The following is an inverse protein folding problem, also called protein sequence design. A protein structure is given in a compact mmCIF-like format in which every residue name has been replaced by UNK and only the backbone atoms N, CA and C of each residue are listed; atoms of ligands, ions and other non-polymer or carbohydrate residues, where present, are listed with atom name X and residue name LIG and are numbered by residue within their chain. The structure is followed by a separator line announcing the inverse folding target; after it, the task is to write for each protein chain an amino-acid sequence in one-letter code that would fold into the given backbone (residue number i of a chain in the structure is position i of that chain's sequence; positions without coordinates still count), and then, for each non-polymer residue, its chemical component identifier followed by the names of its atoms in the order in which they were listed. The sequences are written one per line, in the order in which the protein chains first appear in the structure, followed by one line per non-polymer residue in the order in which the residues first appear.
data_IF_022700527084
#
_entry.id   IF_022700527084
#
_cell.length_a   1.000
_cell.length_b   1.000
_cell.length_c   1.000
_cell.angle_alpha   90.00
_cell.angle_beta   90.00
_cell.angle_gamma   90.00
#
_symmetry.space_group_name_H-M   'P 1'
#
loop_
_entity.id
_entity.type
_entity.pdbx_description
1 polymer ?
#
# COMPACT_ATOMS: atom_id res chain seq x y z
N UNK A 1 -8.46 18.30 -28.80
CA UNK A 1 -7.72 16.40 -28.13
C UNK A 1 -8.49 16.04 -27.13
N UNK A 2 -8.86 14.88 -27.22
CA UNK A 2 -9.45 13.92 -25.34
C UNK A 2 -8.46 14.03 -24.65
N UNK A 3 -9.03 14.63 -23.54
CA UNK A 3 -8.46 13.96 -22.56
C UNK A 3 -8.33 12.69 -22.12
N UNK A 4 -6.99 12.21 -21.98
CA UNK A 4 -7.22 10.70 -21.52
C UNK A 4 -6.89 10.89 -20.01
N UNK A 5 -8.37 10.62 -19.44
CA UNK A 5 -8.13 10.13 -17.58
C UNK A 5 -6.67 9.32 -17.27
N UNK A 6 -5.97 9.72 -17.02
CA UNK A 6 -5.36 8.83 -15.80
C UNK A 6 -6.04 8.10 -15.17
N UNK A 7 -6.42 6.86 -15.84
CA UNK A 7 -7.27 5.69 -15.18
C UNK A 7 -6.23 4.88 -14.10
N UNK A 8 -6.69 4.98 -12.86
CA UNK A 8 -5.30 4.56 -11.89
C UNK A 8 -5.95 3.01 -12.23
N UNK A 9 -4.66 2.57 -12.51
CA UNK A 9 -4.89 0.73 -12.58
C UNK A 9 -5.09 0.22 -11.43
N UNK A 10 -6.48 -0.87 -11.37
CA UNK A 10 -6.91 -1.26 -10.08
C UNK A 10 -6.02 -2.58 -9.44
N UNK A 11 -5.00 -3.34 -10.02
CA UNK A 11 -4.00 -3.42 -9.75
C UNK A 11 -4.83 -4.81 -8.41
N UNK A 12 -5.77 -5.59 -9.16
CA UNK A 12 -6.67 -5.78 -8.88
C UNK A 12 -6.64 -7.61 -7.82
N UNK A 13 -5.16 -8.37 -8.91
CA UNK A 13 -4.61 -9.31 -7.98
C UNK A 13 -4.18 -9.09 -6.88
N UNK A 14 -3.29 -8.09 -6.71
CA UNK A 14 -2.21 -7.56 -5.51
C UNK A 14 -2.96 -6.84 -4.89
N UNK A 15 -3.92 -5.84 -5.13
CA UNK A 15 -4.79 -5.97 -4.01
C UNK A 15 -5.95 -6.65 -3.11
N UNK A 16 -6.55 -7.51 -4.04
CA UNK A 16 -6.48 -8.33 -3.70
C UNK A 16 -5.94 -9.47 -2.93
N UNK A 17 -5.30 -9.84 -3.01
CA UNK A 17 -4.33 -10.70 -1.93
C UNK A 17 -3.70 -9.66 -0.46
N UNK A 18 -3.49 -8.51 -0.82
CA UNK A 18 -3.32 -7.91 0.61
C UNK A 18 -4.91 -7.59 1.26
N UNK A 19 -6.00 -7.41 0.86
CA UNK A 19 -7.07 -8.25 1.72
C UNK A 19 -7.19 -8.82 2.14
N UNK A 20 -6.77 -10.24 1.61
CA UNK A 20 -6.91 -11.21 2.07
C UNK A 20 -6.18 -11.49 3.24
N UNK A 21 -5.02 -11.41 2.69
CA UNK A 21 -3.38 -11.44 4.37
C UNK A 21 -4.33 -10.94 5.37
N UNK A 22 -4.91 -9.38 5.12
CA UNK A 22 -5.22 -8.23 6.07
C UNK A 22 -6.52 -9.24 7.00
N UNK A 23 -7.32 -9.79 5.90
CA UNK A 23 -9.03 -10.21 6.74
C UNK A 23 -8.26 -11.56 7.17
N UNK A 24 -7.28 -12.48 6.98
CA UNK A 24 -6.96 -13.61 8.20
C UNK A 24 -6.16 -13.14 9.13
N UNK A 25 -5.24 -12.29 9.16
CA UNK A 25 -4.57 -11.74 10.38
C UNK A 25 -5.66 -11.15 11.14
N UNK A 26 -5.99 -10.34 11.22
CA UNK A 26 -7.62 -9.79 11.85
C UNK A 26 -8.16 -10.78 12.25
N UNK A 27 -8.62 -11.93 11.39
CA UNK A 27 -9.66 -12.70 12.14
C UNK A 27 -8.85 -13.53 12.64
N UNK A 28 -7.74 -13.95 13.01
CA UNK A 28 -6.95 -15.00 14.12
C UNK A 28 -7.05 -14.00 15.51
N UNK A 29 -6.64 -12.76 15.34
CA UNK A 29 -6.86 -11.80 16.20
C UNK A 29 -8.41 -11.64 17.21
N UNK A 30 -9.27 -11.70 16.14
CA UNK A 30 -10.30 -11.64 16.12
C UNK A 30 -10.87 -12.95 17.24
N UNK A 31 -11.09 -13.96 16.39
CA UNK A 31 -10.80 -14.70 17.67
C UNK A 31 -11.06 -15.51 18.78
N UNK A 32 -9.38 -14.86 18.86
CA UNK A 32 -9.08 -14.71 20.52
C UNK A 32 -9.57 -13.77 21.64
N UNK A 33 -9.82 -12.58 20.81
CA UNK A 33 -10.31 -11.53 21.29
C UNK A 33 -12.06 -12.01 21.57
N UNK A 34 -12.48 -12.59 20.77
CA UNK A 34 -13.72 -13.18 20.74
C UNK A 34 -13.75 -14.19 22.14
N UNK A 35 -12.86 -15.15 22.21
CA UNK A 35 -12.78 -16.21 23.06
C UNK A 35 -12.65 -15.80 24.46
N UNK A 36 -12.30 -14.37 24.54
CA UNK A 36 -11.83 -13.52 25.91
C UNK A 36 -13.46 -12.78 25.98
N UNK A 37 -14.14 -12.40 25.07
CA UNK A 37 -15.24 -11.78 25.25
C UNK A 37 -16.26 -12.56 24.95
N UNK A 38 -16.62 -13.77 25.94
CA UNK A 38 -18.12 -14.51 25.79
C UNK A 38 -19.36 -13.98 25.80
N UNK A 39 -19.42 -12.72 26.59
CA UNK A 39 -20.95 -12.31 27.32
C UNK A 39 -21.55 -11.16 26.33
N UNK A 40 -21.11 -11.13 25.11
CA UNK A 40 -21.32 -9.97 24.14
C UNK A 40 -21.79 -10.74 22.91
N UNK A 41 -22.57 -9.88 22.28
CA UNK A 41 -22.78 -10.07 20.55
C UNK A 41 -21.48 -9.16 20.21
N UNK A 42 -20.55 -10.17 20.12
CA UNK A 42 -19.45 -9.46 19.51
C UNK A 42 -19.05 -8.71 18.82
N UNK A 43 -19.63 -9.05 17.30
CA UNK A 43 -19.57 -8.17 16.06
C UNK A 43 -20.06 -6.61 16.33
N UNK A 44 -21.08 -7.06 17.01
CA UNK A 44 -22.38 -6.03 16.93
C UNK A 44 -21.73 -4.81 18.09
N UNK A 45 -20.84 -4.95 19.14
CA UNK A 45 -20.09 -4.13 20.30
C UNK A 45 -19.03 -3.99 20.00
N UNK A 46 -17.76 -5.35 18.95
CA UNK A 46 -17.09 -4.61 18.85
C UNK A 46 -16.71 -3.12 18.12
N UNK A 47 -18.11 -3.03 17.17
CA UNK A 47 -17.63 -1.53 16.44
C UNK A 47 -19.30 -1.30 16.54
N UNK A 48 -20.05 -0.78 17.29
CA UNK A 48 -21.13 -0.46 17.68
C UNK A 48 -21.88 0.77 16.36
N UNK A 49 -20.73 1.90 16.08
CA UNK A 49 -21.34 2.63 14.90
C UNK A 49 -21.74 1.41 13.84
N UNK A 50 -20.97 0.79 13.20
CA UNK A 50 -21.28 -0.27 12.73
C UNK A 50 -21.06 -1.56 12.64
N UNK A 51 -22.03 -2.36 13.02
CA UNK A 51 -22.11 -3.92 13.60
C UNK A 51 -21.85 -4.58 12.26
N UNK A 52 -22.00 -4.04 11.03
CA UNK A 52 -22.15 -5.14 10.10
C UNK A 52 -20.42 -4.98 9.93
N UNK A 53 -19.80 -3.95 9.76
CA UNK A 53 -18.34 -3.74 9.17
C UNK A 53 -17.17 -4.70 9.61
N UNK A 54 -17.13 -5.17 11.16
CA UNK A 54 -16.35 -5.90 11.33
C UNK A 54 -16.28 -7.42 10.66
N UNK A 55 -17.74 -7.78 10.53
CA UNK A 55 -18.11 -9.02 9.72
C UNK A 55 -17.42 -8.67 8.43
N UNK A 56 -17.61 -7.60 7.70
CA UNK A 56 -17.25 -7.68 6.48
C UNK A 56 -15.94 -7.65 6.53
N UNK A 57 -14.95 -6.98 6.94
CA UNK A 57 -13.49 -7.25 7.38
C UNK A 57 -13.06 -8.73 7.27
N UNK A 58 -13.57 -9.16 8.28
CA UNK A 58 -13.18 -10.92 8.60
C UNK A 58 -13.92 -11.83 7.58
N UNK A 59 -14.54 -11.71 6.64
CA UNK A 59 -14.84 -11.90 5.50
C UNK A 59 -14.32 -11.33 4.12
N UNK A 60 -13.72 -10.76 4.54
CA UNK A 60 -12.86 -9.90 2.80
C UNK A 60 -14.05 -9.53 2.04
N UNK A 61 -15.14 -9.35 2.64
CA UNK A 61 -16.65 -8.40 1.93
C UNK A 61 -15.94 -6.86 1.57
N UNK A 62 -15.74 -6.09 -0.06
CA UNK A 62 -16.26 -5.15 -0.12
C UNK A 62 -17.22 -4.94 -0.38
N UNK A 63 -18.40 -4.09 -0.35
CA UNK A 63 -19.63 -3.22 -1.28
C UNK A 63 -19.31 -2.15 -2.38
N UNK A 64 -20.36 -2.13 -3.33
CA UNK A 64 -20.13 -0.82 -4.38
C UNK A 64 -19.97 0.38 -3.21
N UNK A 65 -20.96 0.52 -2.38
CA UNK A 65 -20.90 1.83 -1.33
C UNK A 65 -19.47 1.70 0.01
N UNK A 66 -19.29 0.50 -0.34
CA UNK A 66 -17.71 0.70 0.54
C UNK A 66 -16.72 -0.47 -0.18
N UNK A 67 -16.09 -0.05 -0.89
CA UNK A 67 -15.33 -0.27 -1.71
C UNK A 67 -13.92 -0.87 -1.22
N UNK A 68 -13.52 -0.83 0.07
CA UNK A 68 -12.09 -0.76 0.80
C UNK A 68 -12.46 -1.59 1.91
N UNK A 69 -11.66 -2.66 2.17
CA UNK A 69 -11.62 -3.65 3.27
C UNK A 69 -11.88 -3.13 4.53
N UNK A 70 -10.96 -1.99 4.57
CA UNK A 70 -10.41 -1.31 6.28
C UNK A 70 -10.85 -0.17 5.60
N UNK A 71 -11.40 0.60 6.37
CA UNK A 71 -12.06 2.33 6.62
C UNK A 71 -10.75 2.64 7.70
N UNK A 72 -10.75 4.24 7.38
CA UNK A 72 -9.74 4.58 8.93
C UNK A 72 -10.43 4.51 9.92
N UNK A 73 -12.09 4.54 9.51
CA UNK A 73 -13.16 4.53 11.23
C UNK A 73 -12.86 3.32 12.05
N UNK A 74 -12.81 1.98 11.17
CA UNK A 74 -12.80 0.90 11.97
C UNK A 74 -11.18 0.51 11.92
N UNK A 75 -10.23 1.54 11.59
CA UNK A 75 -8.82 0.87 11.81
C UNK A 75 -8.31 1.00 12.89
N UNK A 76 -8.70 2.41 13.91
CA UNK A 76 -8.30 2.65 15.23
C UNK A 76 -9.04 1.80 15.85
N UNK A 77 -10.31 1.15 15.58
CA UNK A 77 -11.10 0.17 16.51
C UNK A 77 -10.42 -1.36 16.40
N UNK A 78 -9.75 -1.10 15.47
CA UNK A 78 -9.17 -2.79 15.45
C UNK A 78 -7.93 -2.66 16.26
N UNK A 79 -6.66 -1.46 15.58
CA UNK A 79 -5.50 -1.45 16.10
C UNK A 79 -5.34 -1.97 17.70
N UNK A 80 -6.72 -1.15 18.36
CA UNK A 80 -7.12 -0.86 19.67
C UNK A 80 -7.58 -1.93 20.51
N UNK A 81 -8.70 -2.84 19.75
CA UNK A 81 -9.53 -4.05 20.21
C UNK A 81 -8.52 -4.66 20.43
N UNK A 82 -8.13 -5.19 19.03
CA UNK A 82 -6.85 -6.95 19.07
C UNK A 82 -5.91 -7.25 19.19
N UNK A 83 -5.18 -5.68 19.84
CA UNK A 83 -3.54 -5.86 19.83
C UNK A 83 -2.51 -5.67 19.54
N UNK A 84 -2.86 -4.75 18.46
CA UNK A 84 -2.25 -4.75 17.10
C UNK A 84 -1.59 -3.25 17.21
N UNK A 85 0.01 -3.64 17.63
CA UNK A 85 1.41 -3.02 17.47
C UNK A 85 0.97 -1.29 16.64
N UNK A 86 1.27 -1.49 15.52
CA UNK A 86 0.86 -0.22 14.90
C UNK A 86 0.21 -0.75 13.63
N UNK A 87 -0.08 0.44 12.57
CA UNK A 87 -0.64 0.37 11.96
C UNK A 87 0.43 -0.96 10.45
N UNK A 88 1.24 -0.73 10.59
CA UNK A 88 2.24 -1.78 9.69
C UNK A 88 1.73 -3.12 10.14
N UNK A 89 1.51 -3.53 11.28
CA UNK A 89 1.62 -5.33 11.63
C UNK A 89 -0.02 -4.98 11.58
N UNK A 90 -0.90 -4.11 11.61
CA UNK A 90 -2.14 -4.37 10.90
C UNK A 90 -1.93 -4.56 9.52
N UNK A 91 -1.54 -4.04 8.86
CA UNK A 91 -1.21 -4.16 7.20
C UNK A 91 -0.48 -5.29 6.64
N UNK A 92 0.86 -5.63 7.37
CA UNK A 92 1.84 -6.14 6.75
C UNK A 92 1.66 -7.61 8.23
N UNK A 93 1.34 -7.46 9.03
CA UNK A 93 1.58 -8.50 10.14
C UNK A 93 2.83 -8.53 10.87
N UNK A 94 3.27 -9.27 11.59
CA UNK A 94 4.55 -9.32 12.70
C UNK A 94 5.84 -9.31 11.48
N UNK A 95 5.53 -10.17 10.67
CA UNK A 95 6.56 -10.63 9.91
C UNK A 95 6.28 -10.34 8.25
N UNK A 96 6.33 -9.80 7.76
CA UNK A 96 6.14 -9.50 6.40
C UNK A 96 7.09 -10.94 5.48
N UNK A 97 7.94 -10.49 5.60
CA UNK A 97 9.02 -11.93 4.55
C UNK A 97 8.19 -12.90 4.56
N UNK A 98 7.81 -13.57 5.60
CA UNK A 98 6.05 -14.83 5.48
C UNK A 98 6.07 -14.80 4.08
N UNK A 99 5.28 -14.20 3.58
CA UNK A 99 4.50 -13.90 2.58
C UNK A 99 4.92 -12.80 1.34
N UNK A 100 6.25 -12.13 1.47
CA UNK A 100 6.19 -10.96 0.44
C UNK A 100 7.00 -11.72 -0.64
N UNK A 101 7.16 -13.18 -1.13
CA UNK A 101 7.34 -13.85 -1.97
C UNK A 101 6.11 -13.80 -2.71
N UNK A 102 5.24 -14.06 -2.77
CA UNK A 102 3.99 -14.36 -2.64
C UNK A 102 3.35 -12.98 -3.85
N UNK A 103 3.41 -11.86 -2.68
CA UNK A 103 3.41 -10.71 -3.44
C UNK A 103 4.28 -9.87 -4.46
N UNK A 104 5.12 -10.34 -4.42
CA UNK A 104 6.26 -10.20 -5.51
C UNK A 104 6.19 -10.89 -6.35
N UNK A 105 5.80 -11.95 -6.27
CA UNK A 105 5.10 -13.17 -7.96
C UNK A 105 4.03 -12.19 -8.06
N UNK A 106 2.97 -12.11 -7.21
CA UNK A 106 1.44 -11.41 -7.93
C UNK A 106 1.91 -10.30 -8.23
N UNK A 107 2.65 -9.59 -7.97
CA UNK A 107 2.72 -7.56 -8.25
C UNK A 107 3.77 -8.10 -9.63
N UNK A 108 4.33 -8.48 -9.78
CA UNK A 108 5.26 -8.83 -11.49
C UNK A 108 4.57 -9.35 -12.49
N UNK A 109 3.63 -10.40 -11.76
CA UNK A 109 2.64 -10.91 -12.64
C UNK A 109 1.89 -9.51 -13.62
N UNK A 110 1.13 -9.42 -12.30
CA UNK A 110 -0.18 -8.56 -12.96
C UNK A 110 0.69 -7.22 -13.53
N UNK A 111 1.82 -6.62 -12.96
CA UNK A 111 2.48 -5.44 -13.91
C UNK A 111 2.65 -5.51 -15.37
N UNK A 112 2.88 -6.81 -15.71
CA UNK A 112 2.96 -7.27 -16.90
C UNK A 112 1.92 -7.44 -17.97
N UNK A 113 0.84 -7.93 -17.06
CA UNK A 113 -0.49 -7.36 -17.96
C UNK A 113 -0.80 -6.18 -18.71
N UNK A 114 -0.39 -4.80 -17.77
CA UNK A 114 -0.65 -3.82 -18.13
C UNK A 114 0.54 -2.67 -18.78
N UNK A 115 1.27 -3.63 -18.78
CA UNK A 115 2.61 -2.33 -19.58
C UNK A 115 4.09 -3.81 -19.62
N UNK A 116 4.62 -3.61 -21.35
CA UNK A 116 5.81 -4.87 -21.66
C UNK A 116 6.68 -4.27 -20.77
N UNK A 117 7.65 -4.69 -19.49
CA UNK A 117 8.57 -4.12 -18.81
C UNK A 117 9.81 -4.96 -19.51
N UNK A 118 9.41 -6.36 -20.44
CA UNK A 118 10.60 -7.10 -20.30
C UNK A 118 11.85 -6.44 -21.17
N UNK A 119 11.63 -5.02 -21.48
CA UNK A 119 12.79 -4.28 -22.56
C UNK A 119 14.26 -4.30 -20.79
N UNK A 120 13.31 -4.08 -19.72
CA UNK A 120 13.99 -3.77 -18.29
C UNK A 120 14.62 -5.10 -17.70
N UNK A 121 14.49 -5.97 -18.07
CA UNK A 121 14.98 -7.35 -17.76
C UNK A 121 16.10 -8.03 -18.01
N UNK A 122 16.46 -7.22 -18.81
CA UNK A 122 18.41 -7.24 -19.33
C UNK A 122 18.19 -8.97 -20.08
N UNK A 123 17.09 -9.79 -20.74
CA UNK A 123 17.12 -10.88 -21.53
C UNK A 123 16.53 -11.74 -20.27
N UNK A 124 15.75 -11.06 -19.26
CA UNK A 124 16.13 -12.31 -18.07
C UNK A 124 14.55 -12.96 -18.13
N UNK A 125 14.12 -14.05 -18.22
CA UNK A 125 12.82 -14.17 -18.01
C UNK A 125 11.87 -14.40 -17.08
N UNK A 126 11.05 -13.48 -16.64
CA UNK A 126 10.46 -12.97 -15.91
C UNK A 126 8.72 -13.09 -16.03
N UNK A 127 8.20 -13.82 -17.01
CA UNK A 127 6.99 -14.44 -17.53
C UNK A 127 5.66 -14.85 -17.08
N UNK A 128 6.51 -16.29 -16.12
CA UNK A 128 6.02 -16.95 -15.26
C UNK A 128 6.37 -17.07 -13.75
N UNK A 129 5.39 -17.59 -13.07
CA UNK A 129 4.94 -17.98 -11.36
C UNK A 129 6.78 -18.60 -11.34
N UNK A 130 6.90 -19.72 -12.06
CA UNK A 130 8.56 -20.23 -11.94
C UNK A 130 9.21 -19.40 -12.00
N UNK A 131 9.83 -18.61 -13.05
CA UNK A 131 10.39 -18.19 -13.05
C UNK A 131 10.84 -17.05 -12.44
N UNK A 132 9.83 -16.27 -11.85
CA UNK A 132 9.77 -14.88 -10.99
C UNK A 132 10.15 -15.76 -9.71
N UNK A 133 9.69 -16.71 -9.08
CA UNK A 133 10.11 -17.69 -8.24
C UNK A 133 11.29 -18.12 -7.90
N UNK A 134 11.97 -18.56 -8.79
CA UNK A 134 13.46 -18.48 -9.19
C UNK A 134 14.53 -17.51 -8.99
N UNK A 135 13.85 -16.40 -9.58
CA UNK A 135 14.55 -15.11 -9.89
C UNK A 135 14.76 -14.55 -8.35
N UNK A 136 13.42 -14.74 -7.50
CA UNK A 136 13.17 -14.57 -6.11
C UNK A 136 14.26 -14.79 -5.32
N UNK A 137 14.35 -16.36 -5.54
CA UNK A 137 15.39 -17.02 -4.45
C UNK A 137 16.47 -17.00 -4.84
N UNK A 138 17.25 -16.57 -6.27
CA UNK A 138 18.31 -16.64 -6.30
C UNK A 138 19.07 -14.94 -5.82
N UNK A 139 18.14 -14.11 -5.66
CA UNK A 139 18.17 -12.37 -5.48
C UNK A 139 17.74 -12.41 -3.55
N UNK A 140 17.40 -13.17 -3.30
CA UNK A 140 17.15 -13.46 -1.41
C UNK A 140 17.65 -11.89 -0.79
N UNK A 141 18.94 -12.45 -0.85
CA UNK A 141 19.89 -11.47 0.08
C UNK A 141 19.31 -9.25 -0.44
N UNK A 142 19.27 -9.01 -2.07
CA UNK A 142 18.92 -7.64 -1.88
C UNK A 142 17.09 -7.18 -1.88
N UNK A 143 16.83 -8.13 -1.55
CA UNK A 143 14.89 -8.48 -1.77
C UNK A 143 14.97 -8.25 -0.06
N UNK A 144 15.50 -8.82 0.92
CA UNK A 144 15.15 -9.19 2.17
C UNK A 144 16.16 -9.16 3.16
N UNK A 145 17.09 -8.58 2.88
CA UNK A 145 18.35 -8.33 3.81
C UNK A 145 19.12 -6.99 3.56
N UNK A 146 19.84 -5.79 4.44
CA UNK A 146 20.09 -4.93 4.20
C UNK A 146 22.08 -5.85 3.81
N UNK A 147 22.16 -5.41 3.14
CA UNK A 147 23.51 -5.36 2.25
C UNK A 147 24.66 -4.67 3.47
N UNK A 148 24.82 -4.94 4.13
CA UNK A 148 25.87 -4.18 5.25
C UNK A 148 27.34 -4.00 4.71
N UNK A 149 27.83 -4.77 3.37
CA UNK A 149 28.78 -5.01 2.68
C UNK A 149 28.90 -3.91 1.64
N UNK A 150 27.89 -2.85 1.17
CA UNK A 150 27.80 -2.16 -0.11
C UNK A 150 27.53 -0.66 1.34
N UNK A 151 28.91 0.59 1.44
CA UNK A 151 28.84 1.04 1.60
C UNK A 151 27.99 2.47 1.33
N UNK A 152 27.11 2.03 1.12
CA UNK A 152 25.56 2.80 0.10
C UNK A 152 24.14 2.34 0.87
N UNK A 153 23.31 3.21 1.69
CA UNK A 153 22.62 4.07 1.24
C UNK A 153 20.87 2.91 1.01
N UNK A 154 21.11 1.64 0.35
CA UNK A 154 20.55 1.40 -0.31
C UNK A 154 19.46 0.09 1.04
N UNK A 155 18.48 0.34 0.95
CA UNK A 155 17.60 -0.64 1.72
C UNK A 155 17.35 -1.34 0.98
N UNK A 156 16.65 -2.47 1.37
CA UNK A 156 16.39 -3.61 0.63
C UNK A 156 14.62 -3.70 0.62
N UNK A 157 14.60 -4.30 -0.75
CA UNK A 157 13.04 -3.82 -1.28
C UNK A 157 11.94 -4.10 -0.17
N UNK A 158 12.44 -5.42 0.47
CA UNK A 158 11.46 -5.26 1.71
C UNK A 158 10.82 -3.85 2.40
N UNK A 159 12.55 -3.49 3.20
CA UNK A 159 12.30 -2.20 3.66
C UNK A 159 11.31 -0.71 2.96
N UNK A 160 11.98 -1.05 1.60
CA UNK A 160 11.01 0.27 0.88
C UNK A 160 9.61 -0.11 0.74
N UNK A 161 8.98 -1.43 0.66
CA UNK A 161 7.80 -1.97 0.82
C UNK A 161 7.13 -1.63 2.33
N UNK A 162 7.89 -1.74 3.14
CA UNK A 162 7.28 -1.00 4.47
C UNK A 162 7.63 -0.12 4.76
N UNK A 163 8.08 0.78 3.90
CA UNK A 163 8.22 2.67 4.09
C UNK A 163 7.34 3.04 3.36
N UNK A 164 6.47 2.51 2.24
CA UNK A 164 5.49 2.40 1.61
C UNK A 164 4.51 2.69 2.19
N UNK A 165 4.07 1.63 3.45
CA UNK A 165 2.54 1.92 4.21
C UNK A 165 2.98 3.22 4.80
N UNK A 166 4.05 4.14 5.31
CA UNK A 166 3.73 5.58 5.80
C UNK A 166 4.02 7.03 4.49
N UNK A 167 3.76 6.07 3.46
CA UNK A 167 3.81 7.43 2.29
C UNK A 167 5.29 7.54 2.03
N UNK A 168 6.28 7.56 2.64
CA UNK A 168 7.53 8.01 2.76
C UNK A 168 8.21 6.65 1.86
N UNK A 169 8.95 7.46 1.15
CA UNK A 169 10.10 6.46 0.51
C UNK A 169 11.16 7.56 0.25
N UNK A 170 12.57 7.16 0.46
CA UNK A 170 13.90 8.08 1.14
C UNK A 170 14.33 9.14 0.53
N UNK A 171 13.50 9.72 -0.72
CA UNK A 171 13.80 10.56 -1.68
C UNK A 171 12.40 11.37 -2.21
N UNK A 172 10.86 10.57 -2.01
CA UNK A 172 9.83 11.37 -1.82
C UNK A 172 8.60 11.20 -0.92
N UNK A 173 8.27 12.14 -0.55
CA UNK A 173 6.68 12.25 -0.43
C UNK A 173 5.81 11.58 -1.15
N UNK A 174 4.92 10.47 -0.96
CA UNK A 174 3.92 10.46 -1.62
C UNK A 174 2.69 11.86 -1.47
N UNK A 175 2.96 12.87 -2.12
CA UNK A 175 2.58 13.86 -1.86
C UNK A 175 0.71 14.24 -2.30
N UNK A 176 0.07 13.30 -1.68
CA UNK A 176 -1.52 13.28 -2.23
C UNK A 176 -1.36 13.14 -3.54
N UNK A 177 -3.00 12.06 -3.64
CA UNK A 177 -2.80 11.29 -5.29
C UNK A 177 -3.77 12.36 -5.65
N UNK A 178 -4.31 13.68 -5.70
CA UNK A 178 -4.64 14.63 -6.18
C UNK A 178 -3.53 15.38 -7.11
N UNK A 179 -2.27 15.43 -6.52
CA UNK A 179 -1.28 16.32 -7.53
C UNK A 179 -0.41 15.09 -8.72
N UNK A 180 -0.60 14.38 -8.90
CA UNK A 180 -0.41 13.47 -9.85
C UNK A 180 -0.92 13.74 -11.25
N UNK A 181 -1.68 14.56 -11.25
CA UNK A 181 -1.99 15.30 -12.56
C UNK A 181 -1.58 16.94 -13.04
N UNK A 182 -0.22 16.63 -14.05
CA UNK A 182 0.69 17.71 -14.45
C UNK A 182 1.97 17.87 -13.88
N UNK A 183 2.73 17.24 -14.27
CA UNK A 183 4.25 18.09 -14.68
C UNK A 183 4.88 18.10 -16.00
N UNK A 184 4.20 19.11 -15.93
CA UNK A 184 4.91 19.68 -17.32
C UNK A 184 6.18 20.53 -16.44
N UNK A 185 7.51 20.59 -17.53
CA UNK A 185 8.44 21.73 -16.61
C UNK A 185 8.41 23.00 -16.63
N UNK A 186 8.50 23.74 -15.77
CA UNK A 186 8.43 25.14 -15.18
C UNK A 186 7.31 25.93 -15.11
N UNK A 187 7.24 26.40 -13.89
CA UNK A 187 6.16 27.90 -13.56
C UNK A 187 5.02 27.25 -12.36
N UNK A 188 5.97 28.21 -11.38
CA UNK A 188 5.39 29.24 -10.45
C UNK A 188 4.08 29.13 -10.15
N UNK A 189 3.79 29.63 -8.38
CA UNK A 189 2.64 30.20 -7.65
C UNK A 189 0.97 30.52 -8.09
N UNK A 190 0.15 30.14 -7.42
CA UNK A 190 -1.18 31.12 -7.31
C UNK A 190 -1.81 31.09 -6.32
N UNK A 191 -2.16 31.83 -5.36
CA UNK A 191 -2.72 32.68 -4.11
C UNK A 191 -4.61 32.13 -4.71
N UNK A 192 -4.89 31.71 -3.93
CA UNK A 192 -6.66 31.44 -3.95
C UNK A 192 -7.37 32.95 -3.18
N UNK A 193 -7.87 33.67 -4.40
CA UNK A 193 -8.95 34.88 -3.36
C UNK A 193 -9.36 34.31 -2.62
N UNK A 194 -10.51 35.07 -1.63
CA UNK A 194 -11.26 34.76 -0.48
C UNK A 194 -12.65 35.38 -1.34
N UNK A 195 -14.11 34.70 -2.00
CA UNK A 195 -15.01 35.07 -1.65
C UNK A 195 -15.92 35.62 -0.76
N UNK A 196 -17.05 36.42 -0.39
CA UNK A 196 -17.18 37.45 0.92
C UNK A 196 -18.19 36.66 1.45
N UNK A 197 -18.55 36.58 3.07
CA UNK A 197 -19.72 35.84 3.15
C UNK A 197 -20.78 36.44 3.52
N UNK A 198 -22.32 36.16 3.34
CA UNK A 198 -23.47 36.35 4.22
C UNK A 198 -23.86 35.54 5.48
N UNK A 199 -24.28 35.58 6.41
CA UNK A 199 -24.18 34.41 7.68
C UNK A 199 -25.77 34.39 7.85
N UNK A 200 -25.55 32.87 8.86
CA UNK A 200 -26.52 33.11 9.90
C UNK A 200 -25.70 31.66 10.39
N UNK A 201 -25.49 31.76 11.84
CA UNK A 201 -26.17 31.68 13.44
C UNK A 201 -27.20 30.71 12.94
N UNK A 202 -26.73 28.99 13.84
CA UNK A 202 -26.71 29.45 14.85
C UNK A 202 -25.98 27.59 15.15
N UNK A 203 -25.11 27.14 16.31
CA UNK A 203 -24.68 25.95 17.07
C UNK A 203 -23.59 25.05 15.95
N UNK A 204 -22.39 25.01 15.50
CA UNK A 204 -21.62 24.66 15.09
C UNK A 204 -20.27 24.12 15.85
N UNK A 205 -20.45 22.74 15.85
CA UNK A 205 -19.51 21.93 16.33
C UNK A 205 -18.51 21.70 15.69
N UNK A 206 -17.47 21.95 15.71
CA UNK A 206 -15.95 22.70 15.29
C UNK A 206 -15.41 21.45 14.83
N UNK A 207 -16.38 21.02 13.44
CA UNK A 207 -16.05 20.32 12.06
C UNK A 207 -14.78 20.09 12.05
N UNK A 208 -13.80 21.78 11.67
CA UNK A 208 -13.20 21.98 11.10
C UNK A 208 -11.51 21.40 11.75
N UNK A 209 -11.89 21.03 12.95
CA UNK A 209 -10.87 20.00 13.92
C UNK A 209 -10.43 18.38 13.25
N UNK A 210 -11.66 18.48 13.58
CA UNK A 210 -11.69 16.33 12.90
C UNK A 210 -11.07 16.44 11.32
N UNK A 211 -11.56 17.18 10.65
CA UNK A 211 -11.38 17.60 9.44
C UNK A 211 -9.94 17.33 9.00
N UNK A 212 -9.12 18.48 9.95
CA UNK A 212 -7.94 18.70 9.45
C UNK A 212 -6.85 17.08 10.29
N UNK A 213 -7.47 16.70 11.44
CA UNK A 213 -6.87 15.41 11.64
C UNK A 213 -6.81 14.32 10.60
N UNK A 214 -7.80 14.55 9.90
CA UNK A 214 -8.46 13.24 9.42
C UNK A 214 -7.57 13.23 8.00
N UNK A 215 -7.43 14.59 7.35
CA UNK A 215 -6.41 15.03 6.57
C UNK A 215 -5.25 14.93 6.94
N UNK A 216 -4.42 15.04 7.40
CA UNK A 216 -3.01 14.60 8.13
C UNK A 216 -2.90 13.47 8.00
N UNK A 217 -3.44 12.50 8.48
CA UNK A 217 -2.86 10.76 8.60
C UNK A 217 -3.94 10.46 7.20
N UNK A 218 -4.03 10.85 6.53
CA UNK A 218 -5.08 10.69 5.00
C UNK A 218 -3.35 10.55 3.76
N UNK A 219 -2.51 11.47 4.46
CA UNK A 219 -1.48 11.74 3.89
C UNK A 219 -0.05 10.83 4.49
N UNK A 220 -0.32 10.82 5.73
CA UNK A 220 1.00 10.31 6.11
C UNK A 220 0.82 8.26 6.39
N UNK A 221 -0.01 8.29 6.15
CA UNK A 221 -0.56 6.60 6.11
C UNK A 221 -1.05 6.13 4.95
N UNK A 222 -0.57 4.92 4.27
CA UNK A 222 -1.47 4.11 3.19
C UNK A 222 -2.93 3.57 3.80
N UNK A 223 -3.55 3.73 2.86
CA UNK A 223 -4.69 3.55 3.30
C UNK A 223 -5.43 2.58 2.03
N UNK A 224 -6.50 1.80 2.41
CA UNK A 224 -6.73 1.13 1.08
C UNK A 224 -7.36 1.52 0.50
N UNK A 225 -8.37 2.68 0.82
CA UNK A 225 -8.72 3.65 -0.24
C UNK A 225 -7.41 4.36 -1.02
N UNK A 226 -6.86 4.30 -0.89
CA UNK A 226 -6.00 4.98 -2.01
C UNK A 226 -4.14 3.90 -2.29
N UNK A 227 -4.44 2.57 -2.19
CA UNK A 227 -4.10 1.50 -2.20
C UNK A 227 -3.48 1.29 -3.87
N UNK A 228 -4.64 1.10 -4.76
CA UNK A 228 -4.00 1.32 -5.95
C UNK A 228 -3.55 2.16 -6.81
N UNK A 229 -3.51 3.41 -6.39
CA UNK A 229 -3.04 4.49 -7.02
C UNK A 229 -1.56 3.95 -6.70
N UNK A 230 -1.55 4.34 -5.37
CA UNK A 230 -0.12 4.43 -4.80
C UNK A 230 0.86 3.44 -5.35
N UNK A 231 0.34 2.06 -5.55
CA UNK A 231 0.72 0.38 -5.79
C UNK A 231 1.62 1.32 -7.31
N UNK A 232 0.74 1.79 -7.96
CA UNK A 232 0.88 2.23 -9.27
C UNK A 232 2.60 2.92 -9.45
N UNK A 233 2.60 4.13 -8.11
CA UNK A 233 3.50 4.97 -7.97
C UNK A 233 5.15 4.02 -7.79
N UNK A 234 4.53 3.00 -6.53
CA UNK A 234 5.06 1.86 -5.91
C UNK A 234 6.03 1.63 -7.33
N UNK A 235 5.51 0.57 -8.28
CA UNK A 235 5.43 0.09 -8.82
C UNK A 235 6.96 0.59 -9.89
N UNK A 236 5.89 1.88 -10.45
CA UNK A 236 7.31 2.99 -11.37
C UNK A 236 8.30 3.73 -10.50
N UNK A 237 8.20 3.77 -9.75
CA UNK A 237 9.59 4.56 -8.66
C UNK A 237 10.40 3.30 -7.88
N UNK A 238 9.83 2.15 -7.42
CA UNK A 238 10.63 1.43 -6.58
C UNK A 238 10.49 0.16 -7.38
N UNK A 239 9.57 -0.53 -7.39
CA UNK A 239 9.72 -1.96 -7.96
C UNK A 239 10.77 -2.49 -9.10
N UNK A 240 9.95 -1.42 -10.02
CA UNK A 240 10.46 -2.08 -11.67
C UNK A 240 12.37 -1.51 -11.64
N UNK A 241 12.46 -0.46 -10.98
CA UNK A 241 13.84 0.32 -11.04
C UNK A 241 14.92 -0.74 -10.30
N UNK A 242 14.30 -1.51 -9.16
CA UNK A 242 15.02 -2.44 -8.31
C UNK A 242 15.16 -3.56 -9.27
N UNK A 243 14.06 -4.33 -10.21
CA UNK A 243 14.19 -5.63 -9.99
C UNK A 243 15.12 -5.15 -11.76
N UNK A 244 15.26 -4.28 -12.19
CA UNK A 244 15.54 -3.62 -13.72
C UNK A 244 17.48 -3.71 -13.10
N UNK A 245 17.88 -3.09 -11.47
CA UNK A 245 19.23 -2.96 -11.31
C UNK A 245 19.61 -4.43 -10.81
N UNK A 246 19.25 -5.04 -10.32
CA UNK A 246 19.42 -6.80 -10.34
C UNK A 246 19.87 -7.54 -11.48
N UNK A 247 18.79 -7.39 -12.70
CA UNK A 247 19.00 -7.60 -13.78
C UNK A 247 20.22 -7.38 -14.74
N UNK A 248 20.48 -5.76 -14.52
CA UNK A 248 21.55 -4.95 -14.96
C UNK A 248 22.96 -5.61 -14.49
N UNK A 249 22.72 -6.22 -13.07
CA UNK A 249 24.01 -6.78 -12.60
C UNK A 249 24.76 -7.94 -13.10
N UNK A 250 23.61 -8.96 -12.96
CA UNK A 250 23.68 -10.08 -13.60
C UNK A 250 24.14 -10.58 -14.89
N UNK A 251 23.45 -9.11 -15.69
CA UNK A 251 24.41 -9.00 -17.27
C UNK A 251 25.96 -8.46 -16.97
N UNK A 252 26.28 -7.66 -16.23
CA UNK A 252 27.53 -7.32 -15.69
C UNK A 252 28.47 -8.19 -15.45
N UNK A 253 28.28 -9.15 -14.24
CA UNK A 253 28.88 -9.91 -14.03
C UNK A 253 29.02 -11.18 -14.75
N UNK A 254 27.99 -11.20 -16.12
CA UNK A 254 28.05 -12.51 -16.99
C UNK A 254 29.33 -12.06 -18.15
N UNK A 255 29.88 -10.18 -18.16
CA UNK A 255 30.28 -9.82 -18.89
C UNK A 255 32.11 -10.22 -18.51
N UNK A 256 31.87 -10.11 -16.97
CA UNK A 256 33.25 -9.95 -16.25
C UNK A 256 34.07 -11.72 -16.65
N UNK A 257 33.26 -12.36 -16.32
CA UNK A 257 34.02 -13.56 -16.18
C UNK A 257 34.11 -14.34 -17.34
N UNK A 258 34.04 -13.48 -18.27
CA UNK A 258 34.69 -14.10 -19.86
C UNK A 258 36.12 -13.18 -20.19
#
# INVERSE_FOLDING_TARGET
MPKKSVNSRPYLKTCELIYQLASQRIGEKYCKWEADNPKYNTQSQFFPEDRKLIGRVLNCIRTKNNPYLITPKIQEAIIENLDFTDVNELYWGEDISEYFQHFFTTLLLEIQEYKDYTKFWMGIPLSTESEITKFYLENQVPILEIDESYNQESEALIDKFINFTFNKISYFEFESAERLGYYREDELVYRMKRKPNKPKMDEEIDETKVDKKAKEYKNEILTFIELPKKLDVFVEKVFVPFISSICLDKRLESHIKR
#
